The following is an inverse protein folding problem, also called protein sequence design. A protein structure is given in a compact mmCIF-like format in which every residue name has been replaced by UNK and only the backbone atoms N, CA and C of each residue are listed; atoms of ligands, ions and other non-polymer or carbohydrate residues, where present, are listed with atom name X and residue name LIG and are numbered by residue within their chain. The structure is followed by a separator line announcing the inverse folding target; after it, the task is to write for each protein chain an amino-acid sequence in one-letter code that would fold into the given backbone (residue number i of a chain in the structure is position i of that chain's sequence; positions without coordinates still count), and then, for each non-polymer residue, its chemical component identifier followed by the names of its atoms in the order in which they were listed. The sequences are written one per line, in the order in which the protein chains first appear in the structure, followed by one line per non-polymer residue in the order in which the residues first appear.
data_IF_289509322687
#
_entry.id   IF_289509322687
#
_cell.length_a   1.000
_cell.length_b   1.000
_cell.length_c   1.000
_cell.angle_alpha   90.00
_cell.angle_beta   90.00
_cell.angle_gamma   90.00
#
_symmetry.space_group_name_H-M   'P 1'
#
loop_
_entity.id
_entity.type
_entity.pdbx_description
1 polymer ?
#
# COMPACT_ATOMS: atom_id res chain seq x y z
N UNK A 1 13.83 0.31 23.54
CA UNK A 1 13.41 -0.18 24.80
C UNK A 1 14.37 -0.62 26.40
N UNK A 2 13.90 0.19 27.36
CA UNK A 2 14.37 0.33 28.68
C UNK A 2 13.92 -0.60 29.56
N UNK A 3 13.39 -0.66 29.33
CA UNK A 3 12.35 -1.78 30.60
C UNK A 3 11.84 -2.88 30.06
N UNK A 4 12.17 -4.07 30.24
CA UNK A 4 12.33 -5.57 29.79
C UNK A 4 10.98 -5.57 30.64
N UNK A 5 9.99 -5.31 31.45
CA UNK A 5 8.89 -5.91 32.17
C UNK A 5 7.52 -5.18 31.68
N UNK A 6 7.67 -4.01 30.66
CA UNK A 6 6.57 -3.44 29.57
C UNK A 6 6.35 -4.25 28.04
N UNK A 7 5.44 -4.02 27.99
CA UNK A 7 4.99 -4.48 26.67
C UNK A 7 5.24 -3.18 25.67
N UNK A 8 5.67 -3.39 25.07
CA UNK A 8 5.86 -2.27 23.77
C UNK A 8 5.20 -2.98 22.23
N UNK A 9 4.02 -2.16 21.57
CA UNK A 9 3.87 -2.10 20.71
C UNK A 9 4.83 -1.47 19.19
N UNK A 10 5.35 -2.66 18.16
CA UNK A 10 6.31 -2.30 17.45
C UNK A 10 5.53 -2.32 16.34
N UNK A 11 5.83 -1.26 15.20
CA UNK A 11 5.16 -1.04 13.81
C UNK A 11 6.29 -0.79 12.60
N UNK A 12 6.86 -1.66 11.67
CA UNK A 12 7.51 -1.64 10.94
C UNK A 12 7.43 -1.60 9.29
N UNK A 13 6.97 -0.46 8.78
CA UNK A 13 6.03 -0.29 7.52
C UNK A 13 7.71 0.10 6.68
N UNK A 14 7.35 -0.55 5.48
CA UNK A 14 8.05 -1.14 4.29
C UNK A 14 7.59 -0.60 3.03
N UNK A 15 8.32 0.83 2.27
CA UNK A 15 7.37 1.34 1.23
C UNK A 15 8.35 1.97 -0.03
N UNK A 16 8.69 0.93 -0.75
CA UNK A 16 9.97 1.01 -1.62
C UNK A 16 9.34 1.85 -2.70
N UNK A 17 7.84 1.82 -2.70
CA UNK A 17 7.54 3.03 -4.13
C UNK A 17 7.89 4.42 -3.95
N UNK A 18 8.05 4.77 -2.65
CA UNK A 18 8.44 6.24 -2.37
C UNK A 18 9.84 6.84 -3.16
N UNK A 19 9.53 8.09 -3.45
CA UNK A 19 10.21 8.91 -4.65
C UNK A 19 11.32 9.06 -3.60
N UNK A 20 12.88 9.42 -4.20
CA UNK A 20 13.66 9.76 -3.78
C UNK A 20 13.84 10.97 -3.25
N UNK A 21 13.04 11.85 -2.98
CA UNK A 21 12.60 12.86 -2.29
C UNK A 21 12.35 12.54 -1.28
N UNK A 22 11.49 11.42 -0.73
CA UNK A 22 10.51 11.07 0.63
C UNK A 22 11.56 9.00 0.54
N UNK A 23 12.81 9.31 0.12
CA UNK A 23 13.79 8.08 0.39
C UNK A 23 13.76 7.90 1.86
N UNK A 24 14.11 8.68 3.05
CA UNK A 24 13.84 8.24 4.50
C UNK A 24 12.54 7.85 4.82
N UNK A 25 11.81 7.86 4.51
CA UNK A 25 10.18 6.82 4.34
C UNK A 25 10.22 5.95 3.81
N UNK A 26 10.74 5.39 3.15
CA UNK A 26 10.80 4.08 2.88
C UNK A 26 11.13 3.00 3.69
N UNK A 27 11.66 3.62 4.86
CA UNK A 27 11.56 2.34 5.89
C UNK A 27 11.24 3.12 7.03
N UNK A 28 10.07 2.85 7.95
CA UNK A 28 9.69 3.68 9.59
C UNK A 28 9.28 2.24 10.38
N UNK A 29 10.16 2.93 11.22
CA UNK A 29 9.90 2.13 12.59
C UNK A 29 9.23 3.12 13.51
N UNK A 30 7.66 2.27 14.49
CA UNK A 30 7.11 2.79 15.42
C UNK A 30 7.20 2.22 16.47
N UNK A 31 7.32 2.94 17.80
CA UNK A 31 7.40 2.10 19.49
C UNK A 31 6.07 2.82 19.39
N UNK A 32 4.73 2.39 20.11
CA UNK A 32 3.67 2.67 20.61
C UNK A 32 3.18 4.03 20.19
N UNK A 33 2.88 3.66 18.64
CA UNK A 33 2.76 4.50 18.23
C UNK A 33 3.68 5.66 17.81
N UNK A 34 4.50 5.67 18.09
CA UNK A 34 5.90 7.31 18.22
C UNK A 34 6.71 7.07 16.88
N UNK A 35 7.19 7.56 15.79
CA UNK A 35 7.83 6.81 15.01
C UNK A 35 9.78 7.55 15.60
N UNK A 36 10.24 6.35 15.58
CA UNK A 36 11.54 6.60 15.28
C UNK A 36 12.14 7.27 14.31
N UNK A 37 13.00 8.52 14.94
CA UNK A 37 13.98 8.99 14.22
C UNK A 37 15.25 9.50 14.38
N UNK A 38 15.80 8.62 15.12
CA UNK A 38 17.20 8.58 15.46
C UNK A 38 17.73 7.20 15.41
N UNK A 39 18.37 7.32 14.81
CA UNK A 39 19.52 5.52 14.52
C UNK A 39 20.82 5.90 14.10
N UNK A 40 21.84 5.30 14.98
CA UNK A 40 22.73 5.17 14.83
C UNK A 40 23.62 5.41 13.13
N UNK A 41 22.89 4.20 12.45
CA UNK A 41 23.19 4.04 10.93
C UNK A 41 21.42 4.11 10.36
N UNK A 42 21.58 5.09 8.98
CA UNK A 42 20.04 4.60 8.83
C UNK A 42 20.47 4.34 7.04
N UNK A 43 20.70 3.11 6.34
CA UNK A 43 20.59 2.99 4.87
C UNK A 43 18.88 2.19 4.44
N UNK A 44 18.92 3.31 3.32
CA UNK A 44 17.16 3.89 2.47
C UNK A 44 17.74 2.72 1.30
N UNK A 45 17.06 1.69 1.31
CA UNK A 45 16.40 0.91 0.11
C UNK A 45 15.83 1.61 -1.18
N UNK A 46 16.81 1.49 -2.35
CA UNK A 46 16.61 1.86 -3.76
C UNK A 46 14.32 2.08 -3.64
N UNK A 47 14.19 3.15 -4.78
CA UNK A 47 13.14 3.10 -5.58
C UNK A 47 12.70 1.84 -5.71
N UNK A 48 11.62 0.95 -5.69
CA UNK A 48 11.20 -0.11 -6.48
C UNK A 48 12.20 -1.35 -6.22
N UNK A 49 13.16 -1.21 -5.01
CA UNK A 49 13.68 -2.13 -4.58
C UNK A 49 13.01 -3.55 -4.54
N UNK A 50 13.15 -4.45 -4.73
CA UNK A 50 12.93 -6.00 -4.50
C UNK A 50 13.46 -6.48 -3.30
N UNK A 51 13.10 -7.21 -2.29
CA UNK A 51 13.29 -7.70 -1.12
C UNK A 51 13.14 -8.89 -1.09
N UNK A 52 14.14 -10.25 -0.16
CA UNK A 52 13.58 -11.44 -0.11
C UNK A 52 12.41 -11.35 1.03
N UNK A 53 12.25 -10.53 1.43
CA UNK A 53 10.99 -10.39 2.17
C UNK A 53 9.81 -10.87 1.12
N UNK A 54 8.65 -11.87 1.49
CA UNK A 54 7.83 -12.44 1.71
C UNK A 54 7.65 -13.00 0.31
N UNK A 55 8.93 -13.75 0.15
CA UNK A 55 9.30 -14.78 -1.33
C UNK A 55 9.18 -16.10 -0.72
N UNK A 56 9.20 -17.04 -1.78
CA UNK A 56 9.37 -18.76 -1.14
C UNK A 56 10.40 -19.07 -0.22
N UNK A 57 11.27 -18.55 0.67
CA UNK A 57 12.49 -18.49 1.47
C UNK A 57 11.92 -18.61 3.09
N UNK A 58 12.47 -19.48 4.34
CA UNK A 58 12.27 -19.83 5.06
C UNK A 58 12.10 -17.87 5.79
N UNK A 59 11.19 -17.74 6.70
CA UNK A 59 11.03 -16.50 6.82
C UNK A 59 10.93 -16.91 8.90
N UNK A 60 11.36 -16.48 9.44
CA UNK A 60 11.48 -16.64 11.09
C UNK A 60 10.40 -15.49 11.96
N UNK A 61 10.17 -15.80 12.93
CA UNK A 61 9.37 -14.73 13.77
C UNK A 61 10.46 -14.82 15.25
N UNK A 62 11.40 -13.97 15.68
CA UNK A 62 11.49 -14.44 17.01
C UNK A 62 13.06 -14.94 17.18
N UNK A 63 13.18 -14.93 15.78
CA UNK A 63 14.83 -15.62 15.36
C UNK A 63 15.94 -15.04 14.84
N UNK A 64 16.81 -15.14 14.45
CA UNK A 64 17.82 -14.64 13.56
C UNK A 64 17.76 -15.95 12.56
N UNK A 65 18.18 -15.77 11.06
CA UNK A 65 18.12 -16.31 10.27
C UNK A 65 19.20 -17.78 10.20
N UNK A 66 20.58 -17.54 10.67
CA UNK A 66 21.27 -17.74 11.31
C UNK A 66 21.24 -19.25 12.15
N UNK A 67 20.01 -19.27 12.85
CA UNK A 67 19.75 -20.12 14.23
C UNK A 67 20.33 -20.09 15.48
N UNK A 68 21.16 -18.38 15.78
CA UNK A 68 21.54 -18.33 16.58
C UNK A 68 21.25 -17.32 18.10
N UNK A 69 20.61 -16.27 17.27
CA UNK A 69 20.01 -15.05 18.16
C UNK A 69 18.65 -15.69 17.96
N UNK A 70 17.79 -16.20 19.40
CA UNK A 70 16.59 -15.68 19.69
C UNK A 70 16.02 -15.24 20.55
N UNK A 71 14.80 -14.87 20.00
CA UNK A 71 14.16 -13.60 21.13
C UNK A 71 13.95 -14.65 22.46
N UNK A 72 14.54 -13.82 23.68
CA UNK A 72 13.90 -14.31 24.82
C UNK A 72 13.23 -13.45 25.44
N UNK A 73 11.64 -13.26 25.33
CA UNK A 73 10.45 -12.57 26.00
C UNK A 73 9.27 -12.88 25.27
N UNK A 74 7.94 -12.43 25.42
CA UNK A 74 6.68 -12.68 25.03
C UNK A 74 6.50 -11.85 24.07
N UNK A 75 5.55 -12.43 22.95
CA UNK A 75 5.26 -11.85 21.72
C UNK A 75 3.68 -12.28 21.46
N UNK A 76 2.97 -10.88 21.42
CA UNK A 76 1.41 -11.48 20.60
C UNK A 76 0.94 -10.68 19.86
N UNK A 77 -0.20 -10.62 19.22
CA UNK A 77 -0.82 -9.84 18.21
C UNK A 77 0.42 -9.59 16.84
N UNK A 78 1.24 -10.25 16.39
CA UNK A 78 1.76 -10.63 15.33
C UNK A 78 1.26 -10.45 13.94
N UNK A 79 1.18 -9.13 13.35
CA UNK A 79 0.58 -8.93 12.20
C UNK A 79 1.48 -9.31 10.88
N UNK A 80 1.45 -9.48 9.86
CA UNK A 80 2.41 -9.32 8.45
C UNK A 80 1.05 -8.69 7.87
N UNK A 81 1.61 -7.59 6.71
CA UNK A 81 0.36 -7.07 5.72
C UNK A 81 1.09 -7.04 4.88
N UNK A 82 0.71 -7.43 3.10
CA UNK A 82 1.50 -7.82 2.55
C UNK A 82 0.36 -6.48 1.21
N UNK A 83 1.03 -5.69 0.67
CA UNK A 83 0.78 -4.86 -0.58
C UNK A 83 0.33 -3.60 0.29
N UNK A 84 0.71 -3.36 1.78
CA UNK A 84 0.48 -2.00 1.84
C UNK A 84 1.24 -1.40 3.10
N UNK A 85 1.18 0.22 2.76
CA UNK A 85 2.42 0.84 3.99
C UNK A 85 1.11 0.86 4.94
N UNK A 86 0.83 0.63 6.23
CA UNK A 86 0.19 0.97 7.03
C UNK A 86 1.14 1.77 8.31
N UNK A 87 -0.10 2.66 8.38
CA UNK A 87 0.39 3.24 10.01
C UNK A 87 0.42 2.47 11.01
N UNK A 88 0.89 3.20 12.24
CA UNK A 88 0.34 2.92 13.31
C UNK A 88 -0.65 2.75 14.09
N UNK A 89 -1.79 3.83 13.06
CA UNK A 89 -2.94 3.97 13.90
C UNK A 89 -3.96 2.82 13.26
N UNK A 90 -3.50 2.11 12.52
CA UNK A 90 -4.33 0.62 11.59
C UNK A 90 -3.89 -0.16 12.84
N UNK A 91 -3.11 -0.17 13.74
CA UNK A 91 -2.76 -1.17 14.53
C UNK A 91 -3.50 -0.86 16.10
N UNK A 92 -3.59 0.39 16.31
CA UNK A 92 -3.60 0.77 17.80
C UNK A 92 -3.70 2.24 17.85
N UNK A 93 -3.91 3.00 19.22
CA UNK A 93 -4.65 4.37 19.52
C UNK A 93 -4.68 4.68 20.46
N UNK A 94 -4.01 6.36 20.77
CA UNK A 94 -3.65 6.70 21.98
C UNK A 94 -5.09 7.08 22.79
N UNK A 95 -5.12 6.15 23.61
CA UNK A 95 -6.29 6.36 25.03
C UNK A 95 -6.46 7.92 25.49
N UNK A 96 -7.79 8.69 25.22
CA UNK A 96 -7.98 10.04 25.61
C UNK A 96 -7.97 10.52 27.03
N UNK A 97 -8.39 9.04 27.36
CA UNK A 97 -8.10 9.49 29.47
C UNK A 97 -7.18 8.97 29.91
N UNK A 98 -6.43 8.34 29.31
CA UNK A 98 -5.30 7.77 30.37
C UNK A 98 -3.82 8.39 29.50
N UNK A 99 -3.39 9.22 28.58
CA UNK A 99 -2.86 9.45 27.20
C UNK A 99 -1.96 8.30 26.93
N UNK A 100 -1.96 6.81 26.96
CA UNK A 100 -1.39 5.83 26.99
C UNK A 100 -2.11 5.17 25.29
N UNK A 101 -0.79 4.68 24.71
CA UNK A 101 -0.58 4.07 23.51
C UNK A 101 -1.04 2.31 23.51
N UNK A 102 -2.83 2.24 22.77
CA UNK A 102 -3.73 0.54 23.07
C UNK A 102 -3.62 0.02 21.83
N UNK A 103 -3.14 -1.37 21.90
CA UNK A 103 -3.47 -1.96 20.69
C UNK A 103 -4.74 -2.24 20.56
N UNK A 104 -5.26 -2.41 19.04
CA UNK A 104 -6.17 -2.57 18.41
C UNK A 104 -6.09 -3.60 16.91
N UNK A 105 -7.36 -4.32 16.87
CA UNK A 105 -7.33 -5.64 15.93
C UNK A 105 -7.46 -4.93 14.99
N UNK A 106 -6.95 -4.99 13.87
CA UNK A 106 -6.53 -4.52 12.60
C UNK A 106 -7.41 -5.72 11.86
N UNK A 107 -8.18 -5.25 10.52
CA UNK A 107 -9.14 -5.85 10.27
C UNK A 107 -8.57 -5.44 8.55
N UNK A 108 -8.46 -6.55 8.25
CA UNK A 108 -7.68 -7.10 7.18
C UNK A 108 -8.66 -6.85 5.29
N UNK A 109 -8.15 -6.11 4.49
CA UNK A 109 -9.01 -5.99 3.38
C UNK A 109 -9.03 -7.30 2.69
N UNK A 110 -9.61 -8.27 2.86
CA UNK A 110 -9.38 -9.33 1.53
C UNK A 110 -10.09 -9.34 0.43
N UNK A 111 -10.86 -8.05 0.45
CA UNK A 111 -11.69 -7.77 -0.64
C UNK A 111 -10.79 -6.98 -1.99
N UNK A 112 -9.48 -6.64 -1.47
CA UNK A 112 -8.80 -5.93 -2.92
C UNK A 112 -7.58 -6.85 -3.23
N UNK A 113 -8.06 -8.55 -2.89
CA UNK A 113 -6.81 -9.19 -3.37
C UNK A 113 -7.75 -10.27 -4.59
N UNK A 114 -6.71 -10.74 -5.11
CA UNK A 114 -7.18 -11.94 -6.09
C UNK A 114 -8.24 -11.22 -7.25
N UNK A 115 -7.94 -10.26 -6.82
CA UNK A 115 -9.09 -8.40 -8.37
C UNK A 115 -8.31 -8.62 -9.38
N UNK A 116 -8.72 -8.47 -10.63
CA UNK A 116 -7.91 -8.04 -11.66
C UNK A 116 -8.58 -6.33 -12.08
N UNK A 117 -7.22 -5.48 -11.70
CA UNK A 117 -8.17 -4.03 -11.68
C UNK A 117 -8.16 -3.59 -12.87
N UNK A 118 -6.96 -4.12 -13.91
CA UNK A 118 -6.81 -3.37 -15.35
C UNK A 118 -7.95 -3.83 -15.82
N UNK A 119 -8.59 -4.72 -15.76
CA UNK A 119 -10.08 -5.07 -16.34
C UNK A 119 -11.30 -4.18 -16.61
N UNK A 120 -10.90 -3.25 -15.54
CA UNK A 120 -11.89 -1.91 -14.99
C UNK A 120 -11.38 -0.72 -15.50
N UNK A 121 -10.80 -0.75 -16.63
CA UNK A 121 -9.94 0.33 -16.92
C UNK A 121 -9.66 0.32 -18.70
N UNK A 122 -10.76 1.58 -18.87
CA UNK A 122 -11.20 1.79 -19.93
C UNK A 122 -10.57 2.75 -21.00
N UNK A 123 -9.34 2.78 -21.88
CA UNK A 123 -9.09 4.32 -22.50
C UNK A 123 -9.53 4.72 -23.15
N UNK A 124 -9.34 5.83 -23.84
CA UNK A 124 -10.07 6.62 -24.95
C UNK A 124 -9.85 5.98 -26.06
N UNK A 125 -10.45 6.32 -27.23
CA UNK A 125 -10.64 5.68 -28.76
C UNK A 125 -9.23 5.33 -29.16
N UNK A 126 -7.95 6.19 -28.88
CA UNK A 126 -6.81 5.91 -28.96
C UNK A 126 -6.13 4.68 -28.59
N UNK A 127 -6.75 3.79 -27.89
CA UNK A 127 -6.62 2.67 -26.84
C UNK A 127 -5.20 3.20 -26.06
N UNK A 128 -4.42 1.92 -25.62
CA UNK A 128 -3.13 1.82 -24.78
C UNK A 128 -1.56 1.97 -25.84
N UNK A 129 -0.59 2.12 -25.03
CA UNK A 129 0.38 2.37 -25.09
C UNK A 129 0.86 0.78 -25.67
N UNK A 130 2.07 1.03 -26.68
CA UNK A 130 1.99 -0.80 -26.66
C UNK A 130 3.09 -1.22 -25.35
N UNK A 131 4.12 0.04 -24.49
CA UNK A 131 5.25 0.28 -23.44
C UNK A 131 4.35 0.54 -22.07
N UNK A 132 3.01 1.11 -22.11
CA UNK A 132 2.58 1.34 -21.54
C UNK A 132 0.99 1.06 -20.90
N UNK A 133 1.20 -0.50 -21.14
CA UNK A 133 -0.41 -0.92 -21.27
C UNK A 133 -1.58 -1.25 -19.90
N UNK A 134 -2.66 -1.36 -19.67
CA UNK A 134 -3.79 -1.22 -19.09
C UNK A 134 -3.27 -1.60 -17.98
N UNK A 135 -2.54 -2.71 -17.82
CA UNK A 135 -1.74 -3.65 -16.29
C UNK A 135 -0.83 -2.88 -15.92
N UNK A 136 -0.07 -2.34 -16.38
CA UNK A 136 1.36 -1.63 -15.91
C UNK A 136 0.64 -0.90 -15.02
N UNK A 137 -0.52 0.17 -14.86
CA UNK A 137 -0.96 0.95 -14.08
C UNK A 137 -1.43 -0.14 -12.46
N UNK A 138 -1.28 -1.41 -12.50
CA UNK A 138 -1.57 -2.30 -11.99
C UNK A 138 -0.57 -3.57 -11.47
N UNK A 139 0.51 -3.23 -11.94
CA UNK A 139 1.32 -4.53 -11.81
C UNK A 139 2.39 -4.41 -10.47
N UNK A 140 2.62 -3.42 -9.48
CA UNK A 140 2.79 -2.99 -8.02
C UNK A 140 4.70 -2.08 -8.49
N UNK A 141 4.33 -2.26 -9.37
CA UNK A 141 5.68 -1.26 -9.94
C UNK A 141 5.22 0.29 -10.30
N UNK A 142 6.44 1.09 -9.36
CA UNK A 142 5.53 2.62 -9.25
C UNK A 142 6.33 3.67 -9.76
N UNK A 143 6.43 4.12 -10.86
CA UNK A 143 7.53 5.47 -11.85
C UNK A 143 7.04 5.74 -13.11
N UNK A 144 8.42 6.43 -13.78
CA UNK A 144 7.81 6.94 -15.01
C UNK A 144 8.73 6.43 -16.21
N UNK A 145 9.42 4.47 -15.26
CA UNK A 145 10.14 4.10 -16.53
C UNK A 145 8.90 3.21 -17.35
N UNK A 146 9.16 3.14 -18.92
CA UNK A 146 8.34 2.31 -19.40
C UNK A 146 8.24 1.06 -19.18
N UNK A 147 6.60 0.39 -18.95
CA UNK A 147 6.04 -0.72 -18.31
C UNK A 147 5.78 -0.53 -16.39
N UNK A 148 5.55 0.94 -16.14
CA UNK A 148 5.28 0.97 -14.40
C UNK A 148 4.40 2.02 -14.86
N UNK A 149 3.87 2.30 -15.73
CA UNK A 149 2.44 2.84 -15.63
C UNK A 149 1.62 2.26 -17.01
N UNK A 150 0.04 2.94 -17.15
CA UNK A 150 -0.86 2.77 -17.81
C UNK A 150 -0.51 4.49 -18.59
N UNK A 151 -0.73 3.99 -19.86
CA UNK A 151 -0.54 5.08 -20.91
C UNK A 151 -1.94 5.03 -22.41
N UNK A 152 -2.59 5.88 -22.13
CA UNK A 152 -3.26 6.06 -23.39
C UNK A 152 -2.04 6.73 -24.91
N UNK A 153 -2.48 5.91 -25.82
CA UNK A 153 -1.52 7.02 -27.25
C UNK A 153 -1.73 8.30 -27.29
N UNK A 154 -1.16 8.94 -28.22
CA UNK A 154 -1.44 10.32 -28.72
C UNK A 154 -2.20 10.45 -29.69
N UNK A 155 -2.91 11.49 -29.47
CA UNK A 155 -4.32 12.02 -30.52
C UNK A 155 -5.55 12.28 -30.52
N UNK A 156 -5.67 11.66 -29.15
CA UNK A 156 -6.88 12.44 -28.17
C UNK A 156 -6.47 13.68 -27.57
N UNK A 157 -7.84 14.58 -27.82
CA UNK A 157 -8.06 15.90 -26.47
C UNK A 157 -9.12 16.19 -26.40
N UNK A 158 -9.84 16.38 -24.92
CA UNK A 158 -8.37 15.87 -24.69
C UNK A 158 -8.12 14.16 -24.35
N UNK A 159 -7.33 13.76 -23.85
CA UNK A 159 -7.02 11.91 -23.50
C UNK A 159 -7.49 11.73 -22.12
N UNK A 160 -8.21 10.19 -22.40
CA UNK A 160 -9.03 10.22 -20.91
C UNK A 160 -8.68 8.23 -20.63
N UNK A 161 -8.13 8.33 -19.30
CA UNK A 161 -8.35 6.67 -18.75
C UNK A 161 -9.68 6.98 -17.82
N UNK A 162 -10.29 5.72 -17.64
CA UNK A 162 -11.52 5.88 -16.65
C UNK A 162 -11.40 4.46 -16.19
N UNK A 163 -11.03 4.27 -15.16
CA UNK A 163 -11.22 3.11 -13.64
C UNK A 163 -12.66 3.23 -13.16
N UNK A 164 -12.99 1.79 -13.58
CA UNK A 164 -14.58 1.58 -12.69
C UNK A 164 -14.41 0.61 -12.13
N UNK A 165 -14.19 0.43 -11.22
CA UNK A 165 -13.92 -0.78 -9.80
C UNK A 165 -15.21 -1.62 -10.57
N UNK A 166 -15.52 -3.05 -10.88
CA UNK A 166 -17.16 -3.44 -10.54
C UNK A 166 -17.40 -3.75 -8.82
N UNK A 167 -18.92 -3.30 -8.37
CA UNK A 167 -19.34 -2.93 -7.26
C UNK A 167 -18.53 -1.64 -6.52
N UNK A 168 -17.23 -0.69 -7.25
CA UNK A 168 -17.14 0.06 -6.46
C UNK A 168 -16.07 -0.47 -5.34
N UNK A 169 -14.83 0.24 -4.70
CA UNK A 169 -14.29 -0.08 -3.74
C UNK A 169 -14.66 0.89 -2.62
N UNK A 170 -14.51 0.37 -0.98
CA UNK A 170 -15.02 1.48 0.05
C UNK A 170 -13.54 1.58 0.49
N UNK A 171 -13.40 2.73 0.94
CA UNK A 171 -12.15 3.08 1.54
C UNK A 171 -12.61 3.72 3.05
N UNK A 172 -12.04 3.74 3.88
CA UNK A 172 -12.12 4.71 5.23
C UNK A 172 -11.22 5.83 5.52
N UNK A 173 -10.01 5.85 4.87
CA UNK A 173 -9.22 6.89 5.51
C UNK A 173 -8.80 7.81 3.99
N UNK A 174 -8.18 7.27 3.02
CA UNK A 174 -8.04 7.85 1.65
C UNK A 174 -8.09 7.14 0.27
N UNK A 175 -8.19 7.94 -0.89
CA UNK A 175 -7.38 7.53 -2.15
C UNK A 175 -6.18 7.99 -2.67
N UNK A 176 -5.02 7.10 -2.72
CA UNK A 176 -3.94 8.17 -3.31
C UNK A 176 -3.83 7.72 -4.91
N UNK A 177 -3.34 8.33 -5.71
CA UNK A 177 -2.64 8.34 -7.29
C UNK A 177 -1.34 8.54 -7.13
N UNK A 178 -0.53 8.02 -8.49
CA UNK A 178 0.58 8.55 -8.34
C UNK A 178 0.73 8.49 -10.32
N UNK A 179 0.47 10.27 -9.90
CA UNK A 179 0.88 10.62 -11.94
C UNK A 179 2.57 10.55 -12.19
N UNK A 180 2.67 10.25 -14.00
CA UNK A 180 3.98 10.41 -14.35
C UNK A 180 3.88 11.62 -14.89
N UNK A 181 2.82 12.58 -15.06
CA UNK A 181 2.62 13.70 -15.89
C UNK A 181 2.07 14.88 -15.03
N UNK A 182 2.92 16.19 -14.89
CA UNK A 182 2.01 17.13 -14.22
C UNK A 182 0.79 17.42 -14.89
N UNK A 183 0.82 17.08 -16.13
CA UNK A 183 -0.64 17.99 -16.88
C UNK A 183 -1.43 17.16 -17.30
N UNK A 184 -1.83 15.97 -16.03
CA UNK A 184 -2.68 15.26 -16.20
C UNK A 184 -3.62 15.65 -14.56
N UNK A 185 -4.89 15.34 -15.08
CA UNK A 185 -6.30 15.68 -13.73
C UNK A 185 -6.59 14.05 -13.84
N UNK A 186 -7.14 14.37 -12.44
CA UNK A 186 -7.72 13.33 -11.59
C UNK A 186 -9.10 13.81 -11.33
N UNK A 187 -10.22 12.98 -11.21
CA UNK A 187 -11.77 13.28 -11.12
C UNK A 187 -11.94 11.82 -10.28
N UNK A 188 -12.21 12.27 -8.92
CA UNK A 188 -13.34 10.91 -8.49
C UNK A 188 -14.23 11.24 -7.92
N UNK A 189 -15.27 10.18 -8.59
CA UNK A 189 -16.39 9.95 -8.37
C UNK A 189 -17.25 11.00 -9.47
N UNK A 190 -17.29 11.73 -10.13
CA UNK A 190 -17.50 13.31 -11.12
C UNK A 190 -17.20 14.57 -9.82
N UNK A 191 -16.78 14.38 -8.60
CA UNK A 191 -16.79 15.28 -7.91
C UNK A 191 -16.05 16.74 -8.63
N UNK A 192 -15.72 16.79 -9.54
CA UNK A 192 -14.63 17.82 -10.64
C UNK A 192 -12.95 17.28 -10.76
N UNK A 193 -12.42 17.82 -11.40
CA UNK A 193 -10.95 17.38 -11.88
C UNK A 193 -10.09 18.55 -10.93
N UNK A 194 -9.00 17.63 -10.76
CA UNK A 194 -7.85 17.97 -10.15
C UNK A 194 -6.83 17.72 -10.60
N UNK A 195 -5.73 19.05 -10.57
CA UNK A 195 -4.48 19.60 -10.75
C UNK A 195 -3.63 18.77 -9.47
N UNK A 196 -2.91 17.81 -9.79
CA UNK A 196 -2.07 17.10 -8.80
C UNK A 196 -0.56 17.06 -9.10
N UNK A 197 0.53 16.94 -8.24
CA UNK A 197 1.72 16.99 -8.47
C UNK A 197 2.18 14.81 -9.43
N UNK A 198 3.27 15.25 -10.18
CA UNK A 198 3.74 14.18 -10.68
C UNK A 198 4.73 13.27 -9.64
N UNK A 199 4.95 12.21 -10.35
CA UNK A 199 5.93 11.62 -9.75
C UNK A 199 5.99 11.45 -8.04
N UNK A 200 4.88 11.35 -7.49
CA UNK A 200 4.73 11.15 -5.98
C UNK A 200 3.49 10.84 -5.88
N UNK A 201 2.70 9.73 -4.26
CA UNK A 201 1.94 9.38 -4.55
C UNK A 201 1.15 11.36 -3.66
N UNK A 202 -0.06 11.29 -4.02
CA UNK A 202 -1.27 12.44 -4.03
C UNK A 202 -2.24 11.98 -3.24
N UNK A 203 -2.81 12.27 -2.10
CA UNK A 203 -3.94 12.27 -1.67
C UNK A 203 -5.19 12.76 -2.86
N UNK A 204 -6.05 12.55 -3.13
CA UNK A 204 -6.97 12.56 -3.62
C UNK A 204 -8.31 12.70 -3.54
N UNK A 205 -8.68 11.85 -1.96
CA UNK A 205 -9.89 11.71 -1.16
C UNK A 205 -9.59 11.30 -0.13
N UNK A 206 -10.43 12.19 0.77
CA UNK A 206 -9.61 11.95 2.16
C UNK A 206 -11.32 11.46 2.93
N UNK A 207 -11.37 10.25 4.33
CA UNK A 207 -12.22 10.34 4.43
C UNK A 207 -12.87 8.76 4.37
N UNK A 208 -14.70 8.94 4.37
CA UNK A 208 -14.70 7.49 4.06
C UNK A 208 -15.76 7.36 2.91
N UNK A 209 -16.00 6.53 2.28
CA UNK A 209 -16.83 6.21 1.40
C UNK A 209 -16.51 5.24 0.21
N UNK A 210 -17.55 5.13 -1.41
CA UNK A 210 -17.00 4.32 -2.24
C UNK A 210 -16.39 4.73 -3.26
N UNK A 211 -15.55 4.28 -3.68
CA UNK A 211 -14.48 4.84 -4.99
C UNK A 211 -15.29 4.12 -6.43
N UNK A 212 -16.35 4.63 -7.02
CA UNK A 212 -16.72 4.09 -7.85
C UNK A 212 -16.29 4.63 -9.53
N UNK A 213 -15.27 5.43 -9.20
CA UNK A 213 -14.89 5.74 -10.72
C UNK A 213 -13.75 6.82 -10.71
N UNK A 214 -12.34 6.21 -10.92
CA UNK A 214 -11.40 7.50 -11.20
C UNK A 214 -11.28 8.05 -12.75
N UNK A 215 -11.10 9.34 -12.94
CA UNK A 215 -11.09 9.16 -14.36
C UNK A 215 -9.64 10.30 -14.38
N UNK A 216 -8.72 9.73 -15.12
CA UNK A 216 -7.05 11.04 -15.66
C UNK A 216 -7.45 11.32 -16.93
N UNK A 217 -7.09 12.68 -16.80
CA UNK A 217 -7.05 13.50 -18.39
C UNK A 217 -5.99 14.19 -18.69
N UNK A 218 -5.89 14.60 -19.40
CA UNK A 218 -5.13 15.11 -19.92
C UNK A 218 -5.06 15.98 -21.39
N UNK A 219 -5.33 17.17 -21.04
CA UNK A 219 -5.26 18.33 -22.22
C UNK A 219 -4.81 18.45 -23.36
N UNK A 220 -3.12 18.10 -23.26
CA UNK A 220 -2.38 18.25 -24.00
C UNK A 220 -2.42 17.21 -25.38
N UNK A 221 -1.64 17.11 -26.63
CA UNK A 221 -1.81 15.71 -27.30
C UNK A 221 -1.06 14.72 -26.69
N UNK A 222 -1.04 14.75 -25.42
CA UNK A 222 -0.13 13.75 -25.14
C UNK A 222 -1.04 12.49 -24.57
N UNK A 223 -0.67 11.39 -24.22
CA UNK A 223 -2.02 10.07 -23.69
C UNK A 223 -2.05 10.75 -22.11
N UNK A 224 -3.54 10.83 -21.59
CA UNK A 224 -3.64 10.27 -20.34
C UNK A 224 -3.12 9.07 -19.84
N UNK A 225 -2.54 9.33 -18.30
CA UNK A 225 -1.51 8.55 -17.45
C UNK A 225 -1.65 7.93 -16.05
N UNK A 226 -1.32 6.94 -15.61
CA UNK A 226 -1.36 7.15 -14.42
C UNK A 226 -0.48 6.35 -14.18
N UNK A 227 0.62 5.91 -12.84
CA UNK A 227 1.32 4.70 -12.35
C UNK A 227 1.01 3.88 -11.34
N UNK A 228 0.26 4.63 -10.51
CA UNK A 228 -0.60 3.27 -9.43
C UNK A 228 -1.81 3.83 -8.94
N UNK A 229 -2.63 3.02 -8.52
CA UNK A 229 -3.67 3.73 -7.44
C UNK A 229 -3.42 3.00 -6.07
N UNK A 230 -3.75 3.68 -5.00
CA UNK A 230 -3.87 3.21 -3.62
C UNK A 230 -5.28 3.49 -3.05
N UNK A 231 -5.67 2.67 -2.04
CA UNK A 231 -6.91 2.36 -0.81
C UNK A 231 -6.43 2.26 -0.21
N UNK A 232 -6.85 3.09 1.09
CA UNK A 232 -6.35 3.14 2.20
C UNK A 232 -5.12 2.40 2.45
N UNK A 233 -4.38 2.77 1.83
CA UNK A 233 -2.09 2.51 2.06
C UNK A 233 -2.44 1.46 1.49
N UNK A 234 -3.68 0.43 0.70
CA UNK A 234 -3.16 -0.92 -0.30
C UNK A 234 -2.74 -0.40 -1.39
N UNK A 235 -1.70 -1.13 -1.87
CA UNK A 235 -1.52 -0.75 -3.76
C UNK A 235 -2.56 -1.48 -4.54
N UNK A 236 -3.37 -1.37 -5.28
CA UNK A 236 -3.90 -2.01 -6.38
C UNK A 236 -3.25 -2.74 -7.35
N UNK A 237 -2.97 -4.13 -7.10
CA UNK A 237 -2.40 -4.98 -7.79
C UNK A 237 -2.93 -6.11 -8.59
N UNK A 238 -3.23 -6.28 -9.74
CA UNK A 238 -3.50 -7.43 -10.36
C UNK A 238 -3.40 -8.84 -9.67
N UNK A 239 -4.43 -9.56 -9.72
CA UNK A 239 -4.38 -10.69 -9.40
C UNK A 239 -3.58 -11.11 -7.98
N UNK A 240 -2.99 -9.89 -7.31
CA UNK A 240 -1.78 -9.94 -5.90
C UNK A 240 -2.54 -11.33 -5.10
N UNK A 241 -1.32 -12.05 -4.97
CA UNK A 241 -1.96 -13.02 -3.64
C UNK A 241 -2.12 -12.01 -2.48
N UNK A 242 -3.01 -12.52 -1.82
CA UNK A 242 -2.57 -12.37 -0.27
C UNK A 242 -1.50 -13.27 0.91
N UNK A 243 -0.61 -12.47 1.18
CA UNK A 243 0.07 -13.41 1.95
C UNK A 243 0.31 -12.83 3.09
N UNK A 244 -0.71 -11.64 3.89
CA UNK A 244 -1.16 -11.51 4.74
C UNK A 244 -0.86 -12.47 5.69
N UNK A 245 -0.77 -12.18 7.34
CA UNK A 245 -1.28 -13.41 8.15
C UNK A 245 -1.22 -12.99 9.66
N UNK A 246 -2.06 -13.23 10.26
CA UNK A 246 -2.08 -12.57 11.76
C UNK A 246 -2.39 -13.98 12.68
N UNK A 247 -0.89 -13.74 13.73
CA UNK A 247 -0.62 -14.67 14.86
C UNK A 247 -0.82 -14.21 15.65
N UNK A 248 -2.29 -14.56 16.60
CA UNK A 248 -2.82 -13.72 17.96
C UNK A 248 -2.04 -14.53 19.17
N UNK A 249 -1.20 -15.50 18.98
CA UNK A 249 -0.53 -15.86 19.98
C UNK A 249 -0.48 -16.08 21.55
N UNK A 250 -2.11 -16.04 21.72
CA UNK A 250 -3.22 -15.75 23.08
C UNK A 250 -2.85 -16.67 23.77
N UNK A 251 -2.11 -18.20 23.26
CA UNK A 251 -2.33 -19.27 24.50
C UNK A 251 -3.61 -19.84 24.30
N UNK A 252 -4.62 -19.57 23.30
CA UNK A 252 -6.04 -20.07 23.08
C UNK A 252 -5.68 -21.01 22.06
N UNK A 253 -5.02 -20.57 20.85
CA UNK A 253 -4.75 -21.07 19.31
C UNK A 253 -3.17 -21.66 19.56
N UNK A 254 -2.75 -22.61 18.46
CA UNK A 254 -1.71 -23.56 18.08
C UNK A 254 -0.65 -21.85 17.37
N UNK A 255 0.19 -21.97 18.27
CA UNK A 255 1.25 -21.15 17.93
C UNK A 255 1.79 -21.59 16.06
N UNK A 256 1.38 -20.55 15.50
CA UNK A 256 1.59 -19.99 14.33
C UNK A 256 0.26 -20.75 13.23
N UNK A 257 -0.97 -20.76 14.01
CA UNK A 257 -2.16 -20.70 13.43
C UNK A 257 -2.71 -18.94 13.07
N UNK A 258 -2.49 -19.20 11.63
CA UNK A 258 -3.21 -17.74 10.62
C UNK A 258 -4.42 -17.61 11.24
N UNK A 259 -5.04 -16.35 11.80
CA UNK A 259 -6.28 -16.35 11.95
C UNK A 259 -6.53 -14.59 11.20
N UNK A 260 -5.61 -13.88 10.09
CA UNK A 260 -5.91 -13.07 8.84
C UNK A 260 -7.23 -13.19 8.38
N UNK A 261 -8.04 -14.54 7.94
CA UNK A 261 -8.72 -15.08 7.61
C UNK A 261 -9.56 -16.03 7.95
N UNK A 262 -11.06 -14.85 7.96
CA UNK A 262 -11.89 -15.47 9.20
C UNK A 262 -12.73 -17.17 8.27
N UNK A 263 -12.37 -17.63 7.42
CA UNK A 263 -12.43 -18.56 6.11
C UNK A 263 -11.25 -19.61 6.09
N UNK A 264 -10.61 -19.67 6.37
CA UNK A 264 -9.43 -20.92 6.07
C UNK A 264 -9.88 -21.63 5.02
N UNK A 265 -9.61 -22.15 4.38
CA UNK A 265 -10.11 -22.83 3.41
C UNK A 265 -9.15 -23.70 3.85
N UNK A 266 -10.19 -24.86 4.50
CA UNK A 266 -9.22 -26.46 5.14
C UNK A 266 -8.25 -27.08 3.98
#
# INVERSE_FOLDING_TARGET
LRDPSAWYHLVAVLDTTLDNANANDRVRLYINGVRVTSFNTSNNPSQNNSFILNTNILHQIGELCDGGSNYDGEMSQVYFIDGAALEPENFGFTDPLTNTWRPKKYKHRTDLYGVTWSSALVGDASGFQSAALAADGFDGEVGSSNNQYAQNNTGSNPSTITFTPVGGIKFNSSIQVYLINADNTVNVNGEGAQTIAANQWVTVKTGSGTLNTLVFSRASNGGASFSAIRVDGHILIDAQNDNSFYLPMDGNSPIGNDKSNPNPLN
#
